data_IF_859732608524
#
_entry.id   IF_859732608524
#
_cell.length_a   1.000
_cell.length_b   1.000
_cell.length_c   1.000
_cell.angle_alpha   90.00
_cell.angle_beta   90.00
_cell.angle_gamma   90.00
#
_symmetry.space_group_name_H-M   'P 1'
#
loop_
_entity.id
_entity.type
_entity.pdbx_description
1 polymer ?
#
# COMPACT_ATOMS: atom_id res chain seq x y z
N UNK A 1 -6.94 1.81 -24.73
CA UNK A 1 -8.31 2.66 -26.13
C UNK A 1 -7.73 3.58 -26.62
N UNK A 2 -7.63 3.77 -28.30
CA UNK A 2 -6.59 4.83 -29.02
C UNK A 2 -6.97 5.69 -28.71
N UNK A 3 -6.43 6.83 -28.92
CA UNK A 3 -7.09 8.47 -29.10
C UNK A 3 -6.95 8.21 -30.87
N UNK A 4 -8.27 8.95 -31.21
CA UNK A 4 -8.36 9.33 -32.80
C UNK A 4 -8.14 10.79 -32.75
N UNK A 5 -7.45 11.31 -33.38
CA UNK A 5 -7.55 13.11 -33.90
C UNK A 5 -8.67 13.16 -34.46
N UNK A 6 -9.56 14.21 -33.93
CA UNK A 6 -10.70 14.79 -34.52
C UNK A 6 -11.01 15.03 -36.00
N UNK A 7 -11.88 14.78 -36.62
CA UNK A 7 -12.58 14.42 -38.36
C UNK A 7 -13.82 15.13 -37.97
N UNK A 8 -14.38 15.67 -39.47
CA UNK A 8 -15.45 16.16 -39.79
C UNK A 8 -16.79 15.36 -39.43
N UNK A 9 -16.80 14.14 -39.16
CA UNK A 9 -17.66 12.93 -39.27
C UNK A 9 -16.97 12.22 -38.00
N UNK A 10 -16.41 12.55 -37.09
CA UNK A 10 -15.57 12.16 -35.59
C UNK A 10 -16.87 11.55 -34.70
N UNK A 11 -17.14 10.70 -34.15
CA UNK A 11 -17.92 10.14 -32.98
C UNK A 11 -17.43 10.04 -31.47
N UNK A 12 -17.54 10.72 -30.72
CA UNK A 12 -17.29 10.51 -29.07
C UNK A 12 -16.58 9.27 -28.76
N UNK A 13 -15.59 9.06 -28.55
CA UNK A 13 -15.71 7.45 -27.94
C UNK A 13 -16.19 6.90 -26.81
N UNK A 14 -16.29 8.11 -26.05
CA UNK A 14 -17.28 7.49 -24.76
C UNK A 14 -18.69 8.13 -25.02
N UNK A 15 -19.23 8.69 -25.90
CA UNK A 15 -20.94 8.35 -25.56
C UNK A 15 -21.48 8.44 -27.34
N UNK A 16 -20.63 7.91 -28.07
CA UNK A 16 -20.92 7.61 -29.56
C UNK A 16 -21.63 8.39 -30.42
N UNK A 17 -21.83 10.19 -29.84
CA UNK A 17 -22.40 11.01 -30.21
C UNK A 17 -21.84 11.74 -31.46
N UNK A 18 -21.98 12.73 -32.28
CA UNK A 18 -20.97 13.50 -32.98
C UNK A 18 -19.98 14.16 -32.39
N UNK A 19 -19.21 14.57 -32.96
CA UNK A 19 -18.23 15.86 -31.56
C UNK A 19 -18.24 16.83 -33.41
N UNK A 20 -19.13 18.03 -32.53
CA UNK A 20 -18.73 18.93 -33.47
C UNK A 20 -17.55 19.68 -32.94
N UNK A 21 -16.09 20.51 -34.16
CA UNK A 21 -14.96 20.73 -33.89
C UNK A 21 -14.99 21.71 -32.55
N UNK A 22 -15.96 22.44 -32.21
CA UNK A 22 -15.81 23.61 -31.08
C UNK A 22 -16.36 22.97 -29.84
N UNK A 23 -16.74 21.53 -29.68
CA UNK A 23 -17.10 21.00 -28.74
C UNK A 23 -16.33 19.44 -28.23
N UNK A 24 -15.10 19.43 -29.07
CA UNK A 24 -13.94 18.58 -29.14
C UNK A 24 -12.71 18.95 -28.26
N UNK A 25 -12.72 17.87 -27.75
CA UNK A 25 -11.51 17.90 -26.31
C UNK A 25 -10.06 18.45 -26.98
N UNK A 26 -9.33 19.55 -26.39
CA UNK A 26 -8.65 20.28 -26.97
C UNK A 26 -7.60 19.68 -26.27
N UNK A 27 -6.35 19.05 -25.81
CA UNK A 27 -5.03 18.66 -24.94
C UNK A 27 -4.02 20.06 -24.68
N UNK A 28 -3.36 20.01 -24.10
CA UNK A 28 -2.22 20.66 -23.73
C UNK A 28 -1.05 21.33 -24.68
N UNK A 29 -1.16 20.37 -25.62
CA UNK A 29 -0.28 20.54 -27.06
C UNK A 29 -1.20 21.37 -27.86
N UNK A 30 -2.48 21.44 -27.72
CA UNK A 30 -3.16 21.75 -29.17
C UNK A 30 -3.46 20.89 -29.61
N UNK A 31 -4.02 19.55 -29.54
CA UNK A 31 -4.48 18.73 -30.68
C UNK A 31 -6.07 18.59 -30.24
N UNK A 32 -6.62 18.40 -31.31
CA UNK A 32 -8.13 17.95 -31.52
C UNK A 32 -8.79 16.51 -31.23
N UNK A 33 -9.21 16.03 -30.53
CA UNK A 33 -9.84 14.31 -30.40
C UNK A 33 -10.64 14.39 -30.63
N UNK A 34 -11.30 13.18 -30.91
CA UNK A 34 -12.29 12.05 -31.02
C UNK A 34 -13.26 12.24 -29.96
N UNK A 35 -13.16 12.89 -29.30
CA UNK A 35 -14.21 12.76 -27.82
C UNK A 35 -14.79 14.69 -27.81
N UNK A 36 -15.76 14.59 -26.75
CA UNK A 36 -16.61 15.93 -26.46
C UNK A 36 -14.78 16.22 -24.93
N UNK A 37 -15.10 17.28 -24.56
CA UNK A 37 -14.66 17.98 -23.81
C UNK A 37 -14.93 17.84 -22.12
N UNK A 38 -16.15 17.50 -22.55
CA UNK A 38 -16.88 16.83 -21.37
C UNK A 38 -16.43 15.37 -21.17
N UNK A 39 -16.84 15.12 -21.95
CA UNK A 39 -16.80 13.29 -22.16
C UNK A 39 -15.16 12.65 -21.73
N UNK A 40 -14.36 13.36 -21.92
CA UNK A 40 -13.11 13.17 -22.24
C UNK A 40 -12.82 13.86 -20.51
N UNK A 41 -13.09 14.43 -19.79
CA UNK A 41 -12.75 15.03 -18.94
C UNK A 41 -13.50 14.32 -17.86
N UNK A 42 -14.35 13.91 -17.94
CA UNK A 42 -15.40 12.73 -17.08
C UNK A 42 -14.61 11.56 -16.63
N UNK A 43 -14.35 11.44 -18.23
CA UNK A 43 -13.38 9.87 -18.47
C UNK A 43 -11.97 9.87 -18.11
N UNK A 44 -11.62 11.25 -17.56
CA UNK A 44 -10.30 11.62 -17.25
C UNK A 44 -10.71 11.35 -15.25
N UNK A 45 -11.20 12.17 -14.90
CA UNK A 45 -12.24 12.51 -13.36
C UNK A 45 -12.34 10.70 -12.79
N UNK A 46 -12.71 10.05 -13.81
CA UNK A 46 -12.97 8.66 -13.40
C UNK A 46 -11.50 8.11 -13.50
N UNK A 47 -10.64 7.87 -14.30
CA UNK A 47 -9.86 7.10 -14.69
C UNK A 47 -8.67 7.54 -13.02
N UNK A 48 -8.80 8.91 -12.98
CA UNK A 48 -8.12 9.14 -11.62
C UNK A 48 -8.52 8.74 -10.52
N UNK A 49 -9.99 8.37 -10.08
CA UNK A 49 -10.37 8.22 -9.11
C UNK A 49 -9.89 6.80 -9.19
N UNK A 50 -10.08 5.71 -10.10
CA UNK A 50 -10.10 4.68 -10.03
C UNK A 50 -7.89 4.14 -9.22
N UNK A 51 -7.58 5.39 -10.45
CA UNK A 51 -6.39 5.21 -9.94
C UNK A 51 -5.46 5.63 -8.69
N UNK A 52 -6.62 6.36 -7.95
CA UNK A 52 -6.00 6.72 -6.45
C UNK A 52 -6.35 5.91 -5.49
N UNK A 53 -7.00 4.92 -5.72
CA UNK A 53 -6.86 3.71 -5.27
C UNK A 53 -7.53 3.84 -3.45
N UNK A 54 -7.32 3.29 -2.49
CA UNK A 54 -7.85 3.16 -1.21
C UNK A 54 -7.64 4.52 -0.36
N UNK A 55 -8.29 5.17 0.20
CA UNK A 55 -7.76 6.29 1.14
C UNK A 55 -6.95 5.47 2.22
N UNK A 56 -5.71 6.37 2.99
CA UNK A 56 -5.23 6.07 4.37
C UNK A 56 -6.57 5.38 5.17
N UNK A 57 -7.85 5.91 5.42
CA UNK A 57 -8.37 5.39 6.53
C UNK A 57 -9.28 4.16 5.73
N UNK A 58 -9.66 4.05 4.28
CA UNK A 58 -10.00 2.77 3.81
C UNK A 58 -8.57 1.77 4.02
N UNK A 59 -7.73 1.49 4.26
CA UNK A 59 -6.70 0.71 3.89
C UNK A 59 -6.68 0.58 5.65
N UNK A 60 -6.12 1.38 6.79
CA UNK A 60 -6.65 1.28 7.67
C UNK A 60 -7.99 0.12 7.97
N UNK A 61 -9.08 0.90 7.76
CA UNK A 61 -10.30 -0.36 7.97
C UNK A 61 -10.25 -1.36 7.47
N UNK A 62 -10.22 -1.55 5.88
CA UNK A 62 -9.18 -3.17 6.02
C UNK A 62 -8.30 -4.27 6.62
N UNK A 63 -7.23 -3.45 7.13
CA UNK A 63 -6.37 -4.27 7.90
C UNK A 63 -7.30 -4.74 9.41
N UNK A 64 -8.03 -3.35 9.64
CA UNK A 64 -8.80 -3.99 10.75
C UNK A 64 -9.97 -5.08 10.72
N UNK A 65 -10.14 -5.07 10.03
CA UNK A 65 -11.40 -6.32 8.98
C UNK A 65 -10.58 -7.42 9.35
N UNK A 66 -9.66 -7.49 8.61
CA UNK A 66 -8.35 -8.69 8.75
C UNK A 66 -8.36 -8.64 9.81
N UNK A 67 -7.44 -8.28 10.44
CA UNK A 67 -7.09 -8.35 12.31
C UNK A 67 -8.67 -9.09 12.85
N UNK A 68 -9.85 -8.64 13.30
CA UNK A 68 -10.87 -8.93 13.58
C UNK A 68 -11.34 -10.74 13.31
N UNK A 69 -11.08 -10.76 11.86
CA UNK A 69 -11.70 -11.95 11.44
C UNK A 69 -10.75 -12.98 11.49
N UNK A 70 -9.40 -12.71 11.76
CA UNK A 70 -8.31 -13.57 12.06
C UNK A 70 -8.54 -14.53 13.47
N UNK A 71 -8.79 -13.29 14.53
CA UNK A 71 -8.51 -13.93 15.68
C UNK A 71 -10.21 -14.23 16.27
N UNK A 72 -11.12 -13.90 15.17
CA UNK A 72 -12.11 -14.72 15.72
C UNK A 72 -12.35 -16.13 14.83
N UNK A 73 -11.75 -16.51 14.11
CA UNK A 73 -11.10 -17.28 14.03
C UNK A 73 -10.32 -18.29 14.34
N UNK A 74 -9.35 -18.00 15.56
CA UNK A 74 -8.64 -18.31 16.24
C UNK A 74 -8.71 -18.91 17.59
N UNK A 75 -8.74 -20.46 17.91
CA UNK A 75 -9.14 -20.72 19.17
C UNK A 75 -7.64 -20.62 20.26
N UNK A 76 -6.38 -20.64 19.55
CA UNK A 76 -5.90 -20.53 20.51
C UNK A 76 -4.68 -19.40 20.03
N UNK A 77 -4.89 -18.06 20.80
CA UNK A 77 -3.77 -16.90 20.29
C UNK A 77 -2.49 -17.10 20.90
N UNK A 78 -2.27 -18.16 21.49
CA UNK A 78 -0.62 -18.15 21.56
C UNK A 78 -0.15 -18.89 20.75
N UNK A 79 -0.73 -20.01 20.53
CA UNK A 79 0.07 -21.15 19.39
C UNK A 79 0.04 -20.15 18.03
N UNK A 80 -0.85 -19.30 17.76
CA UNK A 80 -1.09 -18.42 16.61
C UNK A 80 -0.03 -17.71 16.29
N UNK A 81 0.64 -17.59 17.17
CA UNK A 81 1.97 -16.40 17.69
C UNK A 81 3.27 -16.79 17.40
N UNK A 82 3.02 -18.02 17.96
CA UNK A 82 4.09 -18.80 18.67
C UNK A 82 5.28 -19.55 16.89
N UNK A 83 4.80 -19.91 15.78
CA UNK A 83 5.71 -19.44 15.01
C UNK A 83 6.41 -18.17 14.63
N UNK A 84 6.18 -17.55 14.77
CA UNK A 84 6.79 -15.85 14.89
C UNK A 84 7.43 -15.69 15.65
N UNK A 85 7.00 -16.08 17.09
CA UNK A 85 8.09 -16.03 18.12
C UNK A 85 9.66 -16.84 17.92
N UNK A 86 9.19 -18.10 17.28
CA UNK A 86 10.24 -18.88 17.48
C UNK A 86 11.08 -18.59 16.22
N UNK A 87 10.62 -18.31 14.87
CA UNK A 87 11.50 -17.27 13.77
C UNK A 87 11.91 -15.94 14.29
N UNK A 88 11.73 -15.69 15.14
CA UNK A 88 12.37 -13.79 15.48
C UNK A 88 13.45 -14.43 16.31
N UNK A 89 13.84 -15.52 17.48
CA UNK A 89 14.05 -16.21 18.03
C UNK A 89 15.57 -16.53 17.46
N UNK A 90 15.48 -17.42 16.55
CA UNK A 90 16.12 -18.16 15.58
C UNK A 90 16.69 -17.60 14.58
N UNK A 91 16.27 -16.05 14.13
CA UNK A 91 17.22 -14.70 13.80
C UNK A 91 18.15 -14.53 14.27
N UNK A 92 17.82 -14.09 15.83
CA UNK A 92 18.21 -13.19 16.47
C UNK A 92 19.62 -14.34 17.28
N UNK A 93 19.56 -15.70 17.29
CA UNK A 93 20.37 -16.44 18.07
C UNK A 93 21.80 -16.65 16.98
N UNK A 94 21.03 -16.28 15.42
CA UNK A 94 22.23 -16.49 14.24
C UNK A 94 22.70 -14.84 14.32
N UNK A 95 22.15 -13.88 14.90
CA UNK A 95 22.05 -12.79 15.26
C UNK A 95 24.00 -12.56 16.16
N UNK A 96 23.58 -13.29 17.13
CA UNK A 96 24.59 -12.62 18.44
C UNK A 96 25.46 -14.01 18.60
N UNK A 97 25.78 -15.24 17.10
CA UNK A 97 26.14 -15.79 17.90
C UNK A 97 26.14 -16.73 16.03
N UNK A 98 26.93 -16.11 15.12
CA UNK A 98 26.90 -16.34 13.92
C UNK A 98 27.86 -18.08 13.49
N UNK A 99 29.14 -17.96 14.32
CA UNK A 99 29.93 -18.74 14.37
C UNK A 99 29.67 -19.76 15.33
N UNK A 100 28.72 -19.42 15.81
CA UNK A 100 27.94 -21.15 16.92
C UNK A 100 28.78 -21.52 18.09
N UNK A 101 29.96 -20.54 18.60
CA UNK A 101 31.16 -20.61 19.73
C UNK A 101 29.94 -20.76 21.14
N UNK A 102 29.33 -19.49 21.19
CA UNK A 102 28.53 -19.60 22.27
C UNK A 102 27.70 -21.25 23.25
N UNK A 103 28.39 -20.89 24.09
CA UNK A 103 27.12 -22.41 24.80
C UNK A 103 25.67 -22.11 24.95
N UNK A 104 24.63 -23.01 25.05
CA UNK A 104 23.13 -22.63 24.71
C UNK A 104 23.01 -21.32 26.11
N UNK A 105 23.60 -21.60 27.19
CA UNK A 105 23.09 -20.97 27.88
C UNK A 105 23.12 -19.44 27.90
N UNK A 106 24.73 -19.14 27.20
CA UNK A 106 25.02 -18.03 26.93
C UNK A 106 24.46 -17.37 25.98
N UNK A 107 24.09 -18.23 24.82
CA UNK A 107 23.44 -18.13 23.84
C UNK A 107 21.93 -16.93 23.72
N UNK A 108 21.15 -18.22 24.68
CA UNK A 108 20.14 -17.73 25.23
C UNK A 108 19.66 -16.22 25.61
N UNK A 109 20.81 -15.89 26.52
CA UNK A 109 21.20 -14.98 27.34
C UNK A 109 21.13 -13.50 26.34
N UNK A 110 22.06 -13.83 25.55
CA UNK A 110 22.18 -12.76 24.73
C UNK A 110 20.86 -12.47 23.79
N UNK A 111 20.25 -13.31 23.32
CA UNK A 111 18.88 -13.45 22.66
C UNK A 111 18.09 -12.67 23.42
N UNK A 112 17.68 -12.87 24.40
CA UNK A 112 17.06 -12.33 25.60
C UNK A 112 16.87 -10.46 25.40
N UNK A 113 18.49 -10.11 25.62
CA UNK A 113 19.03 -8.77 25.39
C UNK A 113 19.29 -8.48 24.27
N UNK A 114 19.02 -9.08 22.90
CA UNK A 114 18.81 -8.61 21.66
C UNK A 114 17.41 -8.41 21.50
N UNK A 115 16.47 -9.21 21.80
CA UNK A 115 15.01 -8.94 21.97
C UNK A 115 15.10 -7.74 22.09
N UNK A 116 15.39 -7.51 23.65
CA UNK A 116 15.18 -6.22 24.52
C UNK A 116 15.27 -5.19 23.51
N UNK A 117 16.58 -4.85 23.42
CA UNK A 117 17.23 -4.22 22.36
C UNK A 117 16.05 -3.83 21.29
N UNK A 118 16.20 -4.86 20.61
CA UNK A 118 15.03 -4.65 19.28
C UNK A 118 14.02 -3.65 19.40
N UNK A 119 12.89 -4.39 20.81
CA UNK A 119 12.21 -3.68 21.03
C UNK A 119 12.02 -1.68 21.80
N UNK A 120 13.04 -1.84 22.31
CA UNK A 120 13.23 -0.48 22.37
C UNK A 120 13.84 0.11 21.78
N UNK A 121 14.50 -0.01 20.29
CA UNK A 121 14.97 0.47 19.20
C UNK A 121 13.29 1.04 18.37
N UNK A 122 12.60 -0.07 18.17
CA UNK A 122 11.05 0.11 17.42
C UNK A 122 10.80 0.92 18.48
N UNK A 123 10.40 1.55 20.01
CA UNK A 123 10.11 2.47 20.85
C UNK A 123 10.41 3.58 20.52
N UNK A 124 11.84 3.92 20.65
CA UNK A 124 12.34 5.20 19.87
C UNK A 124 11.86 5.77 19.25
N UNK A 125 11.70 5.01 17.59
CA UNK A 125 11.89 5.35 16.41
C UNK A 125 9.68 5.68 16.32
N UNK A 126 9.54 5.31 17.02
CA UNK A 126 8.32 5.51 17.25
C UNK A 126 7.59 7.03 18.11
N UNK A 127 8.52 7.09 19.30
CA UNK A 127 8.30 8.32 20.38
C UNK A 127 8.63 9.16 19.11
N UNK A 128 10.26 9.69 18.82
CA UNK A 128 10.45 10.22 17.34
C UNK A 128 9.64 10.80 16.11
N UNK A 129 9.14 9.73 15.45
CA UNK A 129 8.01 9.97 14.72
C UNK A 129 6.57 11.16 15.39
N UNK A 130 6.45 10.55 16.47
CA UNK A 130 5.10 11.20 17.42
C UNK A 130 5.84 12.67 17.42
N UNK A 131 7.00 12.94 18.12
CA UNK A 131 7.54 14.49 18.03
C UNK A 131 7.45 14.69 17.05
N UNK A 132 7.67 14.35 15.96
CA UNK A 132 8.05 15.07 14.86
C UNK A 132 6.54 15.53 14.22
N UNK A 133 5.37 15.02 14.80
CA UNK A 133 3.93 15.38 14.28
C UNK A 133 3.51 15.86 14.99
N UNK A 134 4.04 16.58 16.21
CA UNK A 134 3.64 17.93 17.19
C UNK A 134 3.92 19.08 16.54
#
# INVERSE_FOLDING_TARGET
MTHDAWRPEAHCRHCGRKVAQGVAHVDEDGNIWDAHWDCARRAELERRARDAGPSASERSLRGRIGAYTRWANTEDRYMATRPAREGFYAKLEREVDPDGELTPQERAKRVDWAMKAHMQRMALKSAQTRRRKR
#
